data_IF_997992189879
#
_entry.id   IF_997992189879
#
_cell.length_a   1.000
_cell.length_b   1.000
_cell.length_c   1.000
_cell.angle_alpha   90.00
_cell.angle_beta   90.00
_cell.angle_gamma   90.00
#
_symmetry.space_group_name_H-M   'P 1'
#
loop_
_entity.id
_entity.type
_entity.pdbx_description
1 polymer ?
#
# COMPACT_ATOMS: atom_id res chain seq x y z
N UNK A 1 -15.88 36.89 10.22
CA UNK A 1 -14.91 36.43 10.58
C UNK A 1 -14.35 35.11 9.80
N UNK A 2 -15.55 33.90 8.96
CA UNK A 2 -14.87 32.63 8.62
C UNK A 2 -14.08 33.93 7.09
N UNK A 3 -14.59 34.85 6.53
CA UNK A 3 -14.35 34.91 5.24
C UNK A 3 -12.28 35.73 5.67
N UNK A 4 -12.19 35.80 7.05
CA UNK A 4 -10.55 36.61 7.19
C UNK A 4 -9.83 35.41 7.26
N UNK A 5 -10.61 34.61 8.03
CA UNK A 5 -9.40 32.99 8.19
C UNK A 5 -9.27 32.08 6.95
N UNK A 6 -9.94 32.79 5.62
CA UNK A 6 -10.03 32.00 4.19
C UNK A 6 -8.89 32.72 3.86
N UNK A 7 -8.27 34.22 4.03
CA UNK A 7 -7.60 35.09 3.56
C UNK A 7 -6.23 34.80 4.25
N UNK A 8 -5.94 34.65 5.11
CA UNK A 8 -4.88 34.14 5.75
C UNK A 8 -4.04 33.21 5.59
N UNK A 9 -4.98 32.50 4.66
CA UNK A 9 -3.78 30.66 4.51
C UNK A 9 -3.59 30.85 2.99
N UNK A 10 -4.35 31.34 2.19
CA UNK A 10 -3.71 32.32 0.55
C UNK A 10 -2.82 32.69 0.75
N UNK A 11 -1.95 33.88 1.21
CA UNK A 11 -1.20 35.14 0.66
C UNK A 11 0.27 34.93 1.65
N UNK A 12 0.64 33.82 2.48
CA UNK A 12 1.86 33.87 3.21
C UNK A 12 2.72 32.78 2.85
N UNK A 13 2.47 31.87 1.84
CA UNK A 13 2.97 30.69 1.51
C UNK A 13 2.74 30.79 -0.07
N UNK A 14 4.19 30.92 -1.06
CA UNK A 14 4.39 31.14 -2.72
C UNK A 14 3.89 29.45 -2.86
N UNK A 15 2.88 29.20 -2.93
CA UNK A 15 2.07 27.91 -3.08
C UNK A 15 1.93 27.88 -4.91
N UNK A 16 1.78 26.58 -5.26
CA UNK A 16 1.75 26.27 -7.12
C UNK A 16 0.17 26.72 -7.17
N UNK A 17 0.07 27.18 -8.21
CA UNK A 17 -1.42 27.52 -8.35
C UNK A 17 -2.50 26.10 -8.52
N UNK A 18 -1.82 25.20 -9.11
CA UNK A 18 -2.75 24.03 -8.85
C UNK A 18 -3.09 23.07 -7.65
N UNK A 19 -2.24 23.55 -6.81
CA UNK A 19 -2.35 23.30 -5.05
C UNK A 19 -3.53 23.86 -4.76
N UNK A 20 -3.20 25.60 -4.76
CA UNK A 20 -4.37 25.98 -4.71
C UNK A 20 -5.89 25.81 -4.71
N UNK A 21 -6.14 25.41 -6.71
CA UNK A 21 -7.09 25.00 -7.04
C UNK A 21 -7.81 24.19 -6.20
N UNK A 22 -6.67 22.85 -5.83
CA UNK A 22 -7.11 22.05 -5.52
C UNK A 22 -7.37 21.46 -4.34
N UNK A 23 -7.09 22.92 -3.30
CA UNK A 23 -7.34 23.14 -2.03
C UNK A 23 -9.15 23.74 -2.25
N UNK A 24 -9.12 24.59 -2.97
CA UNK A 24 -10.46 25.20 -3.23
C UNK A 24 -11.51 24.74 -3.60
N UNK A 25 -11.45 23.36 -4.30
CA UNK A 25 -12.39 22.33 -4.92
C UNK A 25 -12.31 21.09 -3.52
N UNK A 26 -11.35 20.46 -2.75
CA UNK A 26 -11.34 20.22 -2.09
C UNK A 26 -11.04 20.64 -0.47
N UNK A 27 -11.27 21.06 -0.18
CA UNK A 27 -10.71 21.76 1.61
C UNK A 27 -10.24 20.59 2.14
N UNK A 28 -8.89 21.29 2.74
CA UNK A 28 -8.16 19.82 3.69
C UNK A 28 -8.91 19.66 4.90
N UNK A 29 -10.15 20.17 5.51
CA UNK A 29 -10.77 19.64 6.62
C UNK A 29 -11.55 18.83 6.72
N UNK A 30 -12.03 18.46 5.16
CA UNK A 30 -12.85 17.50 4.94
C UNK A 30 -12.38 16.33 4.20
N UNK A 31 -10.88 16.44 3.79
CA UNK A 31 -10.55 15.49 3.07
C UNK A 31 -9.19 14.93 3.23
N UNK A 32 -8.28 15.71 4.05
CA UNK A 32 -7.24 15.59 4.54
C UNK A 32 -6.74 14.37 5.33
N UNK A 33 -5.57 13.48 5.69
CA UNK A 33 -5.70 12.27 6.83
C UNK A 33 -5.38 12.63 7.41
N UNK A 34 -4.65 14.16 7.78
CA UNK A 34 -4.64 15.13 9.42
C UNK A 34 -5.90 15.23 10.08
N UNK A 35 -6.72 16.13 9.22
CA UNK A 35 -8.46 16.36 10.14
C UNK A 35 -9.35 14.77 10.25
N UNK A 36 -9.52 14.05 9.15
CA UNK A 36 -9.71 13.14 9.31
C UNK A 36 -9.45 12.29 9.98
N UNK A 37 -8.20 11.54 10.26
CA UNK A 37 -7.70 10.31 10.92
C UNK A 37 -7.73 9.46 10.14
N UNK A 38 -8.30 9.36 9.04
CA UNK A 38 -8.83 7.99 7.89
C UNK A 38 -7.28 8.51 7.03
N UNK A 39 -7.01 6.69 7.07
CA UNK A 39 -6.00 6.39 6.81
C UNK A 39 -5.99 4.89 5.64
N UNK A 40 -5.88 4.68 4.35
CA UNK A 40 -5.35 3.74 3.82
C UNK A 40 -5.17 2.43 4.14
N UNK A 41 -6.26 1.90 4.52
CA UNK A 41 -5.66 0.42 4.76
C UNK A 41 -4.45 -0.39 3.84
N UNK A 42 -3.36 -0.43 4.32
CA UNK A 42 -2.48 -1.77 3.73
C UNK A 42 -2.81 -3.00 3.18
N UNK A 43 -3.22 -3.79 4.23
CA UNK A 43 -3.40 -5.12 3.87
C UNK A 43 -5.42 -5.40 3.71
N UNK A 44 -5.70 -6.54 3.24
CA UNK A 44 -7.12 -6.90 3.28
C UNK A 44 -7.45 -7.33 4.62
N UNK A 45 -6.70 -7.89 5.78
CA UNK A 45 -7.29 -7.93 6.90
C UNK A 45 -7.61 -7.16 7.28
N UNK A 46 -6.52 -5.89 7.58
CA UNK A 46 -7.27 -4.47 8.23
C UNK A 46 -8.27 -3.80 7.58
N UNK A 47 -8.19 -3.82 6.32
CA UNK A 47 -9.22 -3.55 5.67
C UNK A 47 -10.91 -3.64 5.82
N UNK A 48 -10.84 -5.07 6.43
CA UNK A 48 -12.19 -6.13 6.98
C UNK A 48 -12.26 -5.87 8.48
N UNK A 49 -11.12 -5.48 9.03
CA UNK A 49 -10.99 -5.44 10.49
C UNK A 49 -12.00 -3.57 10.29
N UNK A 50 -11.14 -2.23 9.58
CA UNK A 50 -11.48 -1.74 9.67
C UNK A 50 -13.16 -0.81 9.61
N UNK A 51 -13.78 -2.01 8.35
CA UNK A 51 -15.05 -2.09 7.68
C UNK A 51 -15.96 -2.43 9.26
N UNK A 52 -15.22 -3.64 10.10
CA UNK A 52 -15.95 -4.16 11.01
C UNK A 52 -16.43 -3.13 12.06
N UNK A 53 -15.23 -2.35 12.27
CA UNK A 53 -14.78 -1.54 13.37
C UNK A 53 -16.01 -0.38 13.38
N UNK A 54 -16.29 0.07 11.68
CA UNK A 54 -16.87 1.03 11.02
C UNK A 54 -18.97 0.95 11.57
N UNK A 55 -18.80 -0.79 11.20
CA UNK A 55 -20.45 -1.38 11.24
C UNK A 55 -20.39 -1.20 12.78
N UNK A 56 -19.73 -1.44 14.02
CA UNK A 56 -19.88 -1.66 14.89
C UNK A 56 -20.06 -0.64 15.82
N UNK A 57 -19.33 0.55 15.37
CA UNK A 57 -19.50 1.81 15.77
C UNK A 57 -20.63 2.46 14.88
N UNK A 58 -21.46 2.13 14.08
CA UNK A 58 -22.52 2.60 13.84
C UNK A 58 -23.99 2.39 14.41
N UNK A 59 -24.11 1.40 15.40
CA UNK A 59 -25.14 1.28 16.18
C UNK A 59 -24.86 1.68 17.73
N UNK A 60 -23.52 2.37 17.98
CA UNK A 60 -23.62 2.77 19.66
C UNK A 60 -23.38 4.42 19.56
N UNK A 61 -23.66 5.58 18.50
CA UNK A 61 -24.30 6.46 18.21
C UNK A 61 -25.78 7.09 19.18
N UNK A 62 -26.85 6.08 19.44
CA UNK A 62 -27.87 6.43 19.55
C UNK A 62 -28.19 6.75 20.97
N UNK A 63 -27.69 6.34 22.03
CA UNK A 63 -28.06 6.72 23.70
C UNK A 63 -27.23 7.74 23.92
N UNK A 64 -28.40 8.88 24.11
CA UNK A 64 -27.95 9.99 24.73
C UNK A 64 -28.10 9.85 26.42
N UNK A 65 -26.98 10.60 27.11
CA UNK A 65 -26.79 11.10 28.14
C UNK A 65 -26.14 12.09 28.39
N UNK A 66 -27.35 13.16 28.57
CA UNK A 66 -27.47 14.80 29.05
C UNK A 66 -27.10 14.08 30.48
N UNK A 67 -26.36 15.34 31.00
CA UNK A 67 -25.62 15.72 32.54
C UNK A 67 -25.70 16.61 32.52
N UNK A 68 -26.21 17.78 33.22
CA UNK A 68 -25.91 19.03 33.88
C UNK A 68 -25.06 19.49 34.68
N UNK A 69 -24.78 20.46 34.18
CA UNK A 69 -23.88 21.36 35.38
C UNK A 69 -24.64 20.95 36.96
N UNK A 70 -23.01 20.94 38.16
CA UNK A 70 -22.82 22.05 39.14
C UNK A 70 -21.65 21.94 39.65
N UNK A 71 -21.33 23.12 40.21
CA UNK A 71 -19.86 23.24 40.29
C UNK A 71 -19.27 22.94 41.70
N UNK A 72 -18.21 22.58 42.00
CA UNK A 72 -17.49 23.24 43.43
C UNK A 72 -16.20 22.91 42.99
N UNK A 73 -15.03 23.94 43.82
CA UNK A 73 -13.96 24.54 43.65
C UNK A 73 -12.80 23.70 44.20
N UNK A 74 -11.48 23.60 43.50
CA UNK A 74 -10.45 23.87 44.33
C UNK A 74 -9.16 23.46 43.49
N UNK A 75 -8.34 24.56 43.09
CA UNK A 75 -6.93 24.71 42.69
C UNK A 75 -6.03 23.85 42.42
N UNK A 76 -5.12 23.66 41.78
CA UNK A 76 -3.75 23.69 41.48
C UNK A 76 -3.57 24.01 39.89
N UNK A 77 -1.90 24.80 39.73
CA UNK A 77 -1.59 25.55 38.76
C UNK A 77 -0.70 24.07 37.56
N UNK A 78 -0.88 24.31 36.11
CA UNK A 78 0.29 24.67 35.63
C UNK A 78 -0.05 24.59 33.96
N UNK A 79 0.50 25.52 33.48
CA UNK A 79 0.43 26.39 31.94
C UNK A 79 1.10 25.55 31.13
N UNK A 80 -0.07 24.70 30.16
CA UNK A 80 0.64 24.23 29.04
C UNK A 80 0.00 24.78 28.20
N UNK A 81 0.63 25.02 26.39
CA UNK A 81 -0.16 25.58 25.64
C UNK A 81 -1.42 24.81 25.10
N UNK A 82 -2.20 25.29 24.38
CA UNK A 82 -3.07 25.12 24.19
C UNK A 82 -2.62 23.91 22.52
N UNK A 83 -2.73 22.92 22.70
CA UNK A 83 -2.88 21.83 21.43
C UNK A 83 -3.47 21.89 20.85
N UNK A 84 -4.22 22.38 19.47
CA UNK A 84 -5.34 22.56 18.72
C UNK A 84 -5.62 20.81 18.73
N UNK A 85 -6.49 20.63 19.43
CA UNK A 85 -7.54 19.15 19.52
C UNK A 85 -8.23 19.44 18.05
N UNK A 86 -7.63 18.32 16.95
CA UNK A 86 -8.80 18.38 15.68
C UNK A 86 -10.20 18.19 16.26
N UNK A 87 -11.09 19.19 15.81
CA UNK A 87 -12.17 18.97 15.67
C UNK A 87 -12.60 17.75 15.08
N UNK A 88 -12.72 16.81 15.41
CA UNK A 88 -13.33 15.45 15.47
C UNK A 88 -14.99 16.28 15.36
N UNK A 89 -15.15 16.23 13.61
CA UNK A 89 -16.32 16.40 13.03
C UNK A 89 -17.69 14.72 13.55
N UNK A 90 -18.39 15.20 14.12
CA UNK A 90 -19.76 14.56 14.89
C UNK A 90 -19.48 13.54 14.18
N UNK A 91 -19.69 12.24 14.96
CA UNK A 91 -19.79 11.00 14.72
C UNK A 91 -21.15 10.63 13.63
N UNK A 92 -21.95 11.37 13.27
CA UNK A 92 -22.56 11.25 12.31
C UNK A 92 -22.99 12.31 10.83
N UNK A 93 -21.96 12.79 10.70
CA UNK A 93 -21.83 13.44 9.53
C UNK A 93 -21.02 12.26 8.39
N UNK A 94 -21.70 12.07 6.96
CA UNK A 94 -21.09 11.09 6.20
C UNK A 94 -20.32 12.12 5.41
N UNK A 95 -18.85 11.61 5.42
CA UNK A 95 -17.76 12.00 4.99
C UNK A 95 -17.85 12.62 3.27
N UNK A 96 -18.03 13.45 2.34
CA UNK A 96 -17.49 13.67 0.96
C UNK A 96 -16.31 12.47 0.80
N UNK A 97 -16.65 12.00 -1.04
CA UNK A 97 -15.80 10.95 -1.38
C UNK A 97 -14.80 11.36 -1.59
N UNK A 98 -13.63 10.50 -1.36
CA UNK A 98 -12.08 11.12 -2.05
C UNK A 98 -11.97 10.99 -3.14
N UNK A 99 -11.57 12.15 -3.72
CA UNK A 99 -11.26 12.10 -4.93
C UNK A 99 -10.33 11.36 -5.24
N UNK A 100 -9.28 11.02 -4.49
CA UNK A 100 -8.34 9.88 -5.01
C UNK A 100 -8.45 8.23 -5.48
N UNK A 101 -10.01 8.21 -4.86
CA UNK A 101 -10.12 6.52 -4.88
C UNK A 101 -11.39 6.45 -5.94
N UNK A 102 -11.56 5.05 -6.35
CA UNK A 102 -12.37 4.70 -7.42
C UNK A 102 -13.75 4.71 -6.62
N UNK A 103 -15.16 4.38 -6.73
CA UNK A 103 -16.16 4.51 -6.28
C UNK A 103 -16.75 3.48 -6.88
N UNK A 104 -17.21 2.83 -6.44
CA UNK A 104 -18.87 2.28 -6.85
C UNK A 104 -20.07 2.66 -6.70
N UNK A 105 -20.84 2.74 -7.87
CA UNK A 105 -22.13 3.20 -8.37
C UNK A 105 -23.07 2.11 -7.58
N UNK A 106 -23.47 2.07 -6.68
CA UNK A 106 -24.72 1.23 -5.92
C UNK A 106 -25.48 0.90 -6.79
N UNK A 107 -26.31 2.09 -7.29
CA UNK A 107 -27.67 1.71 -8.34
C UNK A 107 -26.87 0.74 -9.30
N UNK A 108 -26.35 0.92 -10.49
CA UNK A 108 -25.57 0.56 -11.78
C UNK A 108 -24.44 -0.50 -11.16
N UNK A 109 -24.45 -0.58 -9.80
CA UNK A 109 -23.05 -1.67 -9.64
C UNK A 109 -22.03 -1.37 -10.56
N UNK A 110 -21.42 -0.50 -11.20
CA UNK A 110 -20.26 -0.38 -11.89
C UNK A 110 -19.16 0.61 -11.22
N UNK A 111 -17.73 0.53 -11.38
CA UNK A 111 -17.11 1.13 -10.66
C UNK A 111 -16.67 2.28 -11.44
N UNK A 112 -17.24 4.20 -10.91
CA UNK A 112 -16.31 5.09 -11.71
C UNK A 112 -15.07 4.94 -11.14
N UNK A 113 -13.94 5.50 -12.34
CA UNK A 113 -12.51 6.32 -11.96
C UNK A 113 -12.67 6.63 -10.87
N UNK A 114 -11.22 6.98 -10.25
CA UNK A 114 -11.27 8.19 -9.59
C UNK A 114 -11.25 9.33 -10.16
N UNK A 115 -11.64 10.92 -9.44
CA UNK A 115 -11.87 11.71 -10.00
C UNK A 115 -10.31 12.31 -10.71
N UNK A 116 -9.37 12.23 -9.40
CA UNK A 116 -8.40 11.86 -9.94
C UNK A 116 -7.16 11.23 -10.14
N UNK A 117 -6.61 10.51 -11.25
CA UNK A 117 -6.02 9.82 -11.88
C UNK A 117 -4.42 9.38 -10.83
N UNK A 118 -4.30 8.60 -11.40
CA UNK A 118 -2.97 8.19 -10.20
C UNK A 118 -1.45 8.91 -10.73
N UNK A 119 -1.37 9.69 -11.93
CA UNK A 119 -0.43 10.30 -12.54
C UNK A 119 -0.82 11.71 -11.92
N UNK A 120 -1.69 12.74 -11.67
CA UNK A 120 -2.08 13.67 -10.96
C UNK A 120 -1.85 13.53 -9.57
N UNK A 121 -2.32 12.49 -9.31
CA UNK A 121 -2.47 11.88 -7.60
C UNK A 121 -0.68 12.10 -7.34
N UNK A 122 0.20 11.92 -7.84
CA UNK A 122 1.75 11.62 -7.80
C UNK A 122 1.87 13.14 -8.17
N UNK A 123 1.61 14.11 -9.35
CA UNK A 123 2.07 15.34 -9.23
C UNK A 123 1.88 16.23 -8.19
N UNK A 124 0.39 15.85 -7.84
CA UNK A 124 0.00 16.79 -6.18
C UNK A 124 1.21 16.29 -5.29
N UNK A 125 1.39 14.77 -4.95
CA UNK A 125 1.63 14.61 -3.92
C UNK A 125 3.25 14.63 -4.43
N UNK A 126 3.89 15.11 -5.14
CA UNK A 126 5.23 15.56 -5.98
C UNK A 126 5.44 17.42 -5.23
N UNK A 127 4.54 17.57 -5.82
CA UNK A 127 4.04 19.48 -5.36
C UNK A 127 3.98 19.59 -3.99
N UNK A 128 3.08 18.55 -3.28
CA UNK A 128 2.72 19.40 -2.02
C UNK A 128 4.17 18.35 -1.05
N UNK A 129 4.96 17.39 -1.19
CA UNK A 129 6.02 17.54 -0.63
C UNK A 129 7.04 18.05 -0.99
N UNK A 130 7.08 19.15 -1.90
CA UNK A 130 8.32 20.24 -1.75
C UNK A 130 8.09 21.50 -1.33
N UNK A 131 7.06 21.52 -0.36
CA UNK A 131 6.05 22.65 0.39
C UNK A 131 5.85 22.09 2.03
N UNK A 132 6.28 20.45 2.38
CA UNK A 132 5.69 20.16 3.27
C UNK A 132 4.56 19.98 3.85
N UNK A 133 3.56 20.34 2.84
CA UNK A 133 1.96 20.03 2.79
C UNK A 133 1.52 18.68 2.72
N UNK A 134 2.25 17.99 2.38
CA UNK A 134 1.38 16.67 2.14
C UNK A 134 0.17 15.95 2.93
N UNK A 135 0.16 16.08 4.21
CA UNK A 135 -0.26 15.97 5.10
C UNK A 135 -1.80 16.32 4.95
N UNK A 136 -1.81 17.71 4.25
CA UNK A 136 -3.13 18.07 4.24
C UNK A 136 -3.95 17.71 3.10
N UNK A 137 -3.39 17.05 2.05
CA UNK A 137 -3.69 16.36 0.98
C UNK A 137 -4.70 14.88 1.31
N UNK A 138 -5.88 14.34 0.69
CA UNK A 138 -6.37 13.29 0.87
C UNK A 138 -5.48 11.99 0.81
N UNK A 139 -6.18 10.75 2.32
CA UNK A 139 -5.10 9.88 1.92
C UNK A 139 -4.91 9.16 0.51
N UNK A 140 -3.97 9.00 -0.02
CA UNK A 140 -3.55 8.66 -1.05
C UNK A 140 -2.37 7.34 -1.45
N UNK A 141 -2.69 6.12 -1.90
CA UNK A 141 -1.41 5.19 -2.66
C UNK A 141 -0.39 5.74 -2.82
N UNK A 142 -0.35 6.79 -3.14
CA UNK A 142 0.64 8.02 -3.85
C UNK A 142 1.43 8.58 -2.44
N UNK A 143 1.02 8.54 -1.19
CA UNK A 143 1.68 9.23 -0.45
C UNK A 143 2.83 8.86 -0.02
N UNK A 144 3.94 9.79 0.43
CA UNK A 144 5.33 9.18 1.45
C UNK A 144 4.90 8.41 2.81
N UNK A 145 3.78 8.36 3.41
CA UNK A 145 3.82 7.68 4.71
C UNK A 145 3.33 6.65 4.09
N UNK A 146 2.35 6.42 3.22
CA UNK A 146 1.82 5.34 3.15
C UNK A 146 2.59 4.21 2.47
N UNK A 147 3.45 4.87 1.52
CA UNK A 147 4.64 4.04 0.71
C UNK A 147 5.63 3.40 1.69
N UNK A 148 6.15 4.24 2.95
CA UNK A 148 7.15 3.74 3.74
C UNK A 148 6.60 2.90 4.54
N UNK A 149 5.14 2.91 5.68
CA UNK A 149 4.13 2.13 6.09
C UNK A 149 4.17 0.84 5.14
N UNK A 150 3.69 0.43 4.09
CA UNK A 150 3.41 -0.50 3.22
C UNK A 150 5.03 -0.98 3.28
N UNK A 151 6.13 -0.49 2.61
CA UNK A 151 7.65 -1.01 2.51
C UNK A 151 7.97 -1.63 3.43
N UNK A 152 7.65 -0.97 5.26
CA UNK A 152 8.28 -1.74 6.23
C UNK A 152 7.00 -2.66 6.74
N UNK A 153 5.93 -2.87 6.86
CA UNK A 153 4.99 -4.00 7.28
C UNK A 153 4.93 -5.15 5.47
N UNK A 154 5.17 -4.70 4.77
CA UNK A 154 5.07 -5.74 3.49
C UNK A 154 6.30 -6.59 3.29
N UNK A 155 7.43 -5.72 3.20
CA UNK A 155 9.14 -5.89 2.24
C UNK A 155 8.90 -5.82 1.08
N UNK A 156 9.64 -6.70 0.56
CA UNK A 156 9.70 -6.66 -0.94
C UNK A 156 9.24 -8.05 -1.34
N UNK A 157 8.32 -8.05 -2.48
CA UNK A 157 7.25 -9.13 -2.64
C UNK A 157 7.78 -9.54 -4.31
N UNK A 158 8.85 -9.49 -4.77
CA UNK A 158 8.90 -9.71 -6.25
C UNK A 158 9.04 -11.29 -6.06
N UNK A 159 8.37 -12.11 -7.26
CA UNK A 159 8.58 -13.33 -7.67
C UNK A 159 10.02 -13.52 -7.12
N UNK A 160 10.94 -14.71 -6.95
CA UNK A 160 11.74 -15.02 -6.56
C UNK A 160 12.66 -14.39 -5.62
N UNK A 161 12.80 -13.48 -5.39
CA UNK A 161 13.34 -12.84 -4.50
C UNK A 161 13.02 -11.51 -3.27
N UNK A 162 11.80 -11.60 -3.03
CA UNK A 162 11.04 -11.47 -2.51
C UNK A 162 11.14 -12.49 -0.82
N UNK A 163 10.75 -11.99 0.30
CA UNK A 163 10.65 -12.36 1.29
C UNK A 163 10.36 -13.86 1.40
N UNK A 164 10.76 -14.61 1.71
CA UNK A 164 9.81 -16.36 1.86
C UNK A 164 9.97 -17.14 0.46
N UNK A 165 10.32 -16.26 -0.67
CA UNK A 165 10.79 -16.55 -1.87
C UNK A 165 11.97 -17.43 -1.89
N UNK A 166 12.09 -18.70 -2.95
CA UNK A 166 13.10 -18.97 -3.77
C UNK A 166 13.14 -18.78 -5.12
N UNK A 167 14.64 -18.21 -5.72
CA UNK A 167 14.85 -18.25 -7.37
C UNK A 167 14.84 -19.95 -8.05
N UNK A 168 13.91 -19.61 -9.45
CA UNK A 168 13.63 -21.17 -9.55
C UNK A 168 15.20 -21.75 -10.15
N UNK A 169 15.66 -20.70 -10.75
CA UNK A 169 17.32 -21.41 -11.20
C UNK A 169 17.13 -21.61 -12.57
N UNK A 170 18.41 -20.81 -13.49
CA UNK A 170 18.27 -21.70 -14.80
C UNK A 170 17.77 -22.76 -15.22
N UNK A 171 17.80 -23.41 -16.49
CA UNK A 171 17.23 -24.66 -16.86
C UNK A 171 18.86 -25.79 -16.40
N UNK A 172 20.02 -25.03 -17.28
CA UNK A 172 21.01 -26.04 -17.07
C UNK A 172 21.07 -26.07 -15.37
N UNK A 173 21.05 -24.96 -14.31
CA UNK A 173 21.41 -25.36 -13.30
C UNK A 173 20.68 -26.44 -12.54
N UNK A 174 19.66 -26.02 -12.94
CA UNK A 174 18.43 -27.11 -12.33
C UNK A 174 19.23 -29.02 -12.51
N UNK A 175 19.17 -29.09 -14.28
CA UNK A 175 20.00 -30.25 -14.47
C UNK A 175 21.68 -30.47 -14.85
N UNK A 176 22.58 -30.07 -13.80
CA UNK A 176 24.12 -29.66 -13.75
C UNK A 176 24.02 -31.02 -12.94
N UNK A 177 23.15 -31.52 -11.81
CA UNK A 177 23.39 -32.56 -10.67
C UNK A 177 23.21 -33.70 -11.60
N UNK A 178 22.11 -33.90 -12.38
CA UNK A 178 21.46 -35.30 -12.98
C UNK A 178 22.18 -35.60 -14.40
N UNK A 179 23.05 -34.16 -14.74
CA UNK A 179 24.32 -34.45 -16.27
C UNK A 179 25.25 -34.81 -15.80
N UNK A 180 25.91 -34.39 -14.69
CA UNK A 180 26.96 -34.74 -14.27
C UNK A 180 27.18 -36.54 -13.41
N UNK A 181 25.68 -36.61 -13.14
CA UNK A 181 25.61 -38.51 -12.21
C UNK A 181 25.44 -38.82 -14.00
N UNK A 182 25.05 -38.96 -15.13
CA UNK A 182 24.83 -39.56 -16.24
C UNK A 182 25.98 -39.42 -16.87
N UNK A 183 26.92 -38.47 -17.26
CA UNK A 183 28.56 -38.58 -17.33
C UNK A 183 29.26 -39.79 -16.73
N UNK A 184 28.79 -39.36 -15.13
CA UNK A 184 29.77 -40.48 -14.27
C UNK A 184 29.43 -42.06 -14.51
N UNK A 185 27.91 -42.41 -14.50
CA UNK A 185 27.82 -43.76 -15.09
C UNK A 185 28.09 -44.10 -16.05
N UNK A 186 28.10 -43.17 -17.68
CA UNK A 186 28.85 -43.62 -18.61
C UNK A 186 30.02 -43.99 -18.32
N UNK A 187 30.75 -43.23 -17.72
CA UNK A 187 32.69 -43.38 -17.63
C UNK A 187 33.19 -44.86 -16.94
N UNK A 188 31.95 -45.06 -15.81
CA UNK A 188 32.26 -46.50 -14.81
C UNK A 188 31.74 -47.42 -15.63
N UNK A 189 30.70 -47.30 -16.82
CA UNK A 189 30.40 -48.88 -17.79
C UNK A 189 31.49 -48.66 -18.99
N UNK A 190 31.79 -47.60 -19.25
CA UNK A 190 32.62 -47.43 -20.70
C UNK A 190 33.59 -48.66 -20.88
N UNK A 191 34.45 -49.22 -19.91
CA UNK A 191 35.28 -49.99 -19.96
C UNK A 191 35.02 -51.86 -20.65
N UNK A 192 33.81 -51.92 -19.99
CA UNK A 192 32.82 -52.99 -20.12
C UNK A 192 32.25 -52.86 -21.37
N UNK A 193 31.89 -51.56 -22.13
CA UNK A 193 31.32 -51.91 -23.25
C UNK A 193 32.56 -51.05 -24.21
N UNK A 194 33.54 -50.89 -23.99
CA UNK A 194 34.40 -51.18 -24.66
C UNK A 194 34.89 -53.00 -24.77
N UNK A 195 35.20 -53.18 -23.76
CA UNK A 195 35.56 -54.75 -24.06
C UNK A 195 34.21 -55.77 -24.81
N UNK A 196 33.43 -55.60 -24.76
CA UNK A 196 31.91 -56.31 -25.48
C UNK A 196 31.91 -55.98 -26.40
N UNK A 197 32.23 -54.67 -27.52
CA UNK A 197 32.70 -54.03 -28.11
C UNK A 197 33.64 -54.98 -29.07
N UNK A 198 34.81 -54.68 -28.61
CA UNK A 198 36.11 -55.48 -29.15
C UNK A 198 35.94 -56.96 -29.19
N UNK A 199 35.23 -57.95 -27.90
CA UNK A 199 34.49 -59.29 -28.37
C UNK A 199 33.80 -59.66 -29.44
N UNK A 200 32.73 -58.37 -29.82
CA UNK A 200 32.02 -58.79 -31.04
C UNK A 200 32.59 -58.29 -32.62
N UNK A 201 33.78 -58.03 -32.55
CA UNK A 201 34.61 -58.10 -33.99
C UNK A 201 34.35 -56.16 -34.36
N UNK A 202 34.70 -55.15 -33.66
CA UNK A 202 34.66 -53.98 -33.94
C UNK A 202 33.15 -53.23 -34.88
N UNK A 203 32.18 -53.82 -34.75
CA UNK A 203 30.97 -53.11 -35.41
C UNK A 203 30.50 -54.19 -35.98
N UNK A 204 31.34 -55.35 -36.33
CA UNK A 204 30.35 -56.25 -37.21
C UNK A 204 29.07 -57.22 -36.59
N UNK A 205 29.13 -57.22 -35.32
CA UNK A 205 27.96 -57.74 -34.71
C UNK A 205 27.63 -56.62 -33.77
N UNK A 206 27.54 -55.75 -33.60
CA UNK A 206 26.99 -54.61 -33.13
C UNK A 206 25.43 -53.86 -33.50
N UNK A 207 24.69 -54.06 -32.41
CA UNK A 207 23.17 -53.79 -32.45
C UNK A 207 22.72 -52.60 -31.93
N UNK A 208 23.56 -52.39 -30.79
CA UNK A 208 23.28 -51.34 -29.57
C UNK A 208 23.95 -49.61 -30.01
N UNK A 209 23.38 -49.25 -31.36
CA UNK A 209 23.77 -48.24 -31.91
C UNK A 209 22.84 -47.28 -31.17
N UNK A 210 23.39 -45.76 -30.70
CA UNK A 210 22.92 -44.19 -30.08
C UNK A 210 21.36 -44.39 -31.40
N UNK A 211 20.51 -43.78 -30.40
CA UNK A 211 19.38 -43.27 -31.69
C UNK A 211 19.15 -41.96 -31.98
#
# INVERSE_FOLDING_TARGET
MAEAVRAFNSSTLNLPKRLLDFFARYPPELYSAKFTGITLPLTRKESKEAAIARNVAAPAASAQTSQTITADAATSEELTPPTPTPASLSAGQKLPPNPFLPRKNFVTGKWAGAKIGLRRQAELVKMAKKYDIEELLPPSRKSTAFKQARLLEQGLRVKGTGEGQKVKGHAWERHVGATLEKRRTAMENMPELVKEWKRRGHGRGWKKYPK
#
